data_IF_480689552508
#
_entry.id   IF_480689552508
#
_cell.length_a   1.000
_cell.length_b   1.000
_cell.length_c   1.000
_cell.angle_alpha   90.00
_cell.angle_beta   90.00
_cell.angle_gamma   90.00
#
_symmetry.space_group_name_H-M   'P 1'
#
loop_
_entity.id
_entity.type
_entity.pdbx_description
1 polymer ?
#
# COMPACT_ATOMS: atom_id res chain seq x y z
N UNK A 1 -1.00 39.27 -44.89
CA UNK A 1 -1.57 38.69 -43.95
C UNK A 1 -1.70 37.53 -43.25
N UNK A 2 -1.47 36.36 -44.16
CA UNK A 2 -1.50 35.28 -42.96
C UNK A 2 0.02 34.54 -42.24
N UNK A 3 1.05 35.19 -42.60
CA UNK A 3 2.18 34.68 -42.27
C UNK A 3 2.13 35.68 -40.87
N UNK A 4 1.84 36.45 -40.41
CA UNK A 4 1.61 37.42 -39.13
C UNK A 4 0.87 36.26 -37.94
N UNK A 5 -0.10 35.49 -38.63
CA UNK A 5 -0.56 34.90 -38.25
C UNK A 5 -0.44 33.69 -37.46
N UNK A 6 -0.19 33.06 -38.56
CA UNK A 6 1.03 31.32 -38.17
C UNK A 6 2.72 31.72 -37.07
N UNK A 7 2.79 33.20 -37.71
CA UNK A 7 4.02 33.34 -36.62
C UNK A 7 3.77 33.60 -35.47
N UNK A 8 2.31 34.18 -34.91
CA UNK A 8 1.82 34.27 -33.55
C UNK A 8 1.69 33.05 -32.93
N UNK A 9 1.31 32.48 -34.00
CA UNK A 9 0.48 30.88 -33.42
C UNK A 9 1.72 29.84 -32.84
N UNK A 10 2.59 29.82 -33.79
CA UNK A 10 4.04 29.15 -33.38
C UNK A 10 4.38 29.80 -32.24
N UNK A 11 4.69 30.77 -32.26
CA UNK A 11 5.43 31.56 -30.79
C UNK A 11 4.33 31.87 -29.61
N UNK A 12 3.34 31.27 -29.61
CA UNK A 12 2.50 31.29 -28.53
C UNK A 12 2.44 29.92 -27.71
N UNK A 13 2.56 28.89 -28.83
CA UNK A 13 2.32 27.37 -28.74
C UNK A 13 3.31 27.17 -27.70
N UNK A 14 4.75 27.28 -28.68
CA UNK A 14 6.01 26.98 -27.89
C UNK A 14 6.44 27.26 -26.75
N UNK A 15 5.88 28.72 -26.23
CA UNK A 15 5.89 29.26 -24.95
C UNK A 15 5.32 28.28 -23.98
N UNK A 16 3.78 27.98 -24.32
CA UNK A 16 3.00 27.36 -23.49
C UNK A 16 3.73 25.62 -23.48
N UNK A 17 4.22 25.12 -24.16
CA UNK A 17 4.12 23.86 -23.86
C UNK A 17 5.60 23.73 -23.52
N UNK A 18 6.89 24.12 -23.76
CA UNK A 18 8.17 24.50 -22.65
C UNK A 18 7.83 24.87 -21.65
N UNK A 19 6.94 25.25 -21.03
CA UNK A 19 7.05 25.72 -19.59
C UNK A 19 6.34 24.15 -19.16
N UNK A 20 5.12 23.67 -19.48
CA UNK A 20 4.89 22.62 -19.39
C UNK A 20 5.73 21.39 -19.13
N UNK A 21 6.56 21.36 -20.32
CA UNK A 21 7.97 20.54 -20.19
C UNK A 21 8.86 20.70 -19.30
N UNK A 22 9.14 21.85 -18.83
CA UNK A 22 9.86 22.34 -17.91
C UNK A 22 9.56 21.71 -16.48
N UNK A 23 8.28 22.11 -16.03
CA UNK A 23 7.69 21.77 -14.53
C UNK A 23 7.59 20.63 -14.63
N UNK A 24 6.82 19.99 -15.55
CA UNK A 24 7.34 18.40 -15.48
C UNK A 24 8.30 17.65 -15.56
N UNK A 25 9.53 17.73 -15.94
CA UNK A 25 10.86 17.91 -15.78
C UNK A 25 11.21 17.45 -13.89
N UNK A 26 11.11 19.58 -13.99
CA UNK A 26 10.85 19.66 -11.89
C UNK A 26 10.08 18.95 -11.54
N UNK A 27 9.30 18.83 -11.61
CA UNK A 27 8.73 17.83 -10.99
C UNK A 27 9.06 16.00 -10.83
N UNK A 28 9.56 15.83 -12.00
CA UNK A 28 9.59 13.90 -12.03
C UNK A 28 11.14 14.28 -11.25
N UNK A 29 12.51 15.27 -11.84
CA UNK A 29 13.32 15.52 -10.50
C UNK A 29 13.47 15.35 -8.99
N UNK A 30 12.26 16.09 -8.61
CA UNK A 30 11.79 16.70 -7.65
C UNK A 30 11.29 15.21 -6.51
N UNK A 31 10.23 14.69 -7.45
CA UNK A 31 10.32 12.95 -7.32
C UNK A 31 11.06 12.19 -7.16
N UNK A 32 11.92 12.06 -8.04
CA UNK A 32 12.86 11.20 -7.81
C UNK A 32 14.36 11.62 -6.84
N UNK A 33 14.26 12.53 -6.00
CA UNK A 33 15.11 13.33 -4.96
C UNK A 33 14.34 12.30 -3.76
N UNK A 34 12.76 12.92 -3.68
CA UNK A 34 12.51 12.01 -2.65
C UNK A 34 12.41 11.01 -2.38
N UNK A 35 12.38 9.60 -3.52
CA UNK A 35 12.39 8.55 -3.54
C UNK A 35 13.98 8.20 -3.04
N UNK A 36 14.95 8.67 -3.37
CA UNK A 36 16.39 8.95 -3.09
C UNK A 36 16.45 8.47 -2.19
N UNK A 37 16.01 10.29 -1.52
CA UNK A 37 16.12 10.17 0.48
C UNK A 37 15.49 9.23 1.09
N UNK A 38 14.60 8.40 0.24
CA UNK A 38 13.57 7.52 1.60
C UNK A 38 14.06 6.53 1.01
N UNK A 39 14.87 6.05 -0.08
CA UNK A 39 15.92 4.88 0.36
C UNK A 39 17.51 4.86 0.56
N UNK A 40 17.54 5.82 1.36
CA UNK A 40 18.97 5.92 2.48
C UNK A 40 18.44 5.89 3.67
N UNK A 41 16.96 5.99 4.11
CA UNK A 41 16.43 5.89 5.51
C UNK A 41 16.21 4.57 5.93
N UNK A 42 17.14 3.48 5.82
CA UNK A 42 16.99 2.21 6.12
C UNK A 42 15.52 1.66 5.91
N UNK A 43 14.30 2.49 5.62
CA UNK A 43 12.98 1.83 5.37
C UNK A 43 12.73 1.14 4.31
N UNK A 44 13.72 -0.18 3.74
CA UNK A 44 13.79 -0.92 2.26
C UNK A 44 13.10 -1.91 1.82
N UNK A 45 11.98 -1.80 2.49
CA UNK A 45 10.73 -3.02 2.35
C UNK A 45 9.44 -2.10 2.59
N UNK A 46 8.79 -1.35 1.74
CA UNK A 46 7.82 -1.22 0.79
C UNK A 46 7.69 0.26 -0.09
N UNK A 47 8.43 -0.02 -1.23
CA UNK A 47 8.45 1.00 -2.03
C UNK A 47 7.27 0.92 -2.78
N UNK A 48 5.80 0.35 -2.72
CA UNK A 48 4.98 0.60 -3.75
C UNK A 48 3.63 0.63 -2.53
N UNK A 49 3.99 1.34 -1.57
CA UNK A 49 2.61 1.06 -0.18
C UNK A 49 2.38 2.39 -0.71
N UNK A 50 3.04 3.66 -1.05
CA UNK A 50 2.75 5.07 -1.48
C UNK A 50 2.35 6.00 -2.53
N UNK A 51 1.93 4.73 -3.66
CA UNK A 51 1.56 5.50 -5.16
C UNK A 51 -0.16 5.19 -4.68
N UNK A 52 -0.98 6.44 -3.73
CA UNK A 52 -1.90 7.38 -3.83
C UNK A 52 -3.64 6.33 -3.65
N UNK A 53 -2.75 5.16 -2.86
CA UNK A 53 -4.31 4.79 -2.63
C UNK A 53 -4.27 3.66 -1.65
N UNK A 54 -3.22 3.97 -0.63
CA UNK A 54 -3.59 2.49 0.28
C UNK A 54 -4.74 2.51 1.24
N UNK A 55 -5.67 1.46 0.90
CA UNK A 55 -6.59 1.49 1.75
C UNK A 55 -6.57 1.40 3.37
N UNK A 56 -7.30 2.07 3.92
CA UNK A 56 -6.91 2.53 5.53
C UNK A 56 -7.27 1.04 6.07
N UNK A 57 -6.69 1.22 8.08
CA UNK A 57 -7.45 0.10 8.27
C UNK A 57 -9.24 -0.04 8.40
N UNK A 58 -9.74 1.18 8.66
CA UNK A 58 -10.76 1.59 8.94
C UNK A 58 -11.60 1.72 7.70
N UNK A 59 -11.01 1.81 6.95
CA UNK A 59 -12.01 1.59 5.61
C UNK A 59 -11.96 0.00 5.21
N UNK A 60 -10.91 -1.11 5.29
CA UNK A 60 -10.60 -2.01 5.00
C UNK A 60 -11.92 -2.92 5.95
N UNK A 61 -12.07 -2.51 7.68
CA UNK A 61 -12.98 -3.25 8.46
C UNK A 61 -14.09 -3.03 7.55
N UNK A 62 -14.91 -1.04 6.83
CA UNK A 62 -15.83 -1.14 6.70
C UNK A 62 -16.30 -1.89 5.38
N UNK A 63 -15.55 -2.10 4.46
CA UNK A 63 -15.51 -2.84 3.66
C UNK A 63 -16.19 -4.51 3.88
N UNK A 64 -15.17 -5.21 5.04
CA UNK A 64 -15.40 -6.85 5.26
C UNK A 64 -16.18 -6.59 5.97
N UNK A 65 -17.13 -5.40 6.55
CA UNK A 65 -18.20 -4.93 7.68
C UNK A 65 -17.97 -5.63 9.39
N UNK A 66 -16.45 -5.85 9.67
CA UNK A 66 -16.05 -6.50 10.80
C UNK A 66 -15.70 -5.31 11.56
N UNK A 67 -15.46 -5.57 13.15
CA UNK A 67 -15.03 -4.54 14.23
C UNK A 67 -13.50 -4.20 13.57
N UNK A 68 -13.22 -2.99 14.01
CA UNK A 68 -11.96 -2.61 14.16
C UNK A 68 -11.08 -3.91 14.81
N UNK A 69 -9.65 -3.93 15.30
CA UNK A 69 -9.22 -4.85 15.71
C UNK A 69 -9.23 -3.78 17.25
N UNK A 70 -9.42 -4.61 18.60
CA UNK A 70 -9.76 -4.25 19.54
C UNK A 70 -8.06 -4.58 20.24
N UNK A 71 -7.26 -4.16 20.66
CA UNK A 71 -5.62 -4.69 21.68
C UNK A 71 -5.13 -5.66 20.46
N UNK A 72 -5.50 -5.38 19.41
CA UNK A 72 -4.16 -5.83 18.48
C UNK A 72 -5.00 -7.28 17.98
N UNK A 73 -5.93 -7.92 18.67
CA UNK A 73 -6.16 -8.93 18.12
C UNK A 73 -7.27 -8.94 16.70
N UNK A 74 -7.87 -9.19 15.76
CA UNK A 74 -9.31 -9.27 14.88
C UNK A 74 -9.50 -10.70 15.29
N UNK A 75 -10.78 -10.32 14.83
CA UNK A 75 -11.62 -12.24 14.85
C UNK A 75 -11.16 -12.17 13.08
N UNK A 76 -10.08 -13.19 12.95
CA UNK A 76 -9.77 -13.95 11.68
C UNK A 76 -10.60 -14.83 11.12
N UNK A 77 -11.37 -15.00 12.27
CA UNK A 77 -12.57 -15.89 11.00
C UNK A 77 -13.64 -15.86 10.71
N UNK A 78 -14.00 -14.25 11.47
CA UNK A 78 -14.69 -13.47 10.67
C UNK A 78 -14.56 -12.90 9.80
N UNK A 79 -13.54 -12.47 9.96
CA UNK A 79 -12.87 -11.85 8.37
C UNK A 79 -12.99 -12.80 7.28
N UNK A 80 -12.34 -13.90 7.00
CA UNK A 80 -12.34 -14.78 6.19
C UNK A 80 -13.63 -15.34 5.83
N UNK A 81 -15.03 -15.22 6.99
CA UNK A 81 -16.33 -15.92 6.29
C UNK A 81 -16.70 -14.71 5.76
N UNK A 82 -16.48 -13.08 5.91
CA UNK A 82 -17.02 -12.18 5.20
C UNK A 82 -16.19 -11.80 3.93
N UNK A 83 -15.24 -11.84 3.57
CA UNK A 83 -14.07 -12.41 3.00
C UNK A 83 -14.81 -13.40 1.62
N UNK A 84 -14.71 -14.10 1.88
CA UNK A 84 -15.57 -15.35 1.15
C UNK A 84 -16.75 -15.08 0.63
N UNK A 85 -17.93 -14.77 1.49
CA UNK A 85 -18.68 -14.44 1.27
C UNK A 85 -19.32 -13.03 -0.21
N UNK A 86 -18.92 -11.98 0.39
CA UNK A 86 -18.54 -10.92 -0.13
C UNK A 86 -17.74 -11.28 -1.52
N UNK A 87 -16.72 -12.16 -1.89
CA UNK A 87 -15.63 -12.19 -3.02
C UNK A 87 -16.26 -13.42 -4.06
N UNK A 88 -17.33 -14.14 -3.23
CA UNK A 88 -18.14 -14.91 -4.43
C UNK A 88 -18.96 -14.34 -5.25
N UNK A 89 -19.68 -13.41 -3.99
CA UNK A 89 -21.37 -12.69 -4.64
C UNK A 89 -20.79 -11.63 -5.71
N UNK A 90 -19.21 -10.88 -5.82
CA UNK A 90 -18.84 -9.98 -6.45
C UNK A 90 -18.42 -10.57 -7.69
N UNK A 91 -17.87 -12.11 -7.78
CA UNK A 91 -17.01 -12.90 -9.43
C UNK A 91 -17.64 -12.15 -10.70
N UNK A 92 -16.57 -11.43 -11.15
CA UNK A 92 -16.96 -11.05 -12.81
C UNK A 92 -17.46 -12.24 -13.69
N UNK A 93 -17.17 -13.42 -13.53
CA UNK A 93 -17.73 -14.47 -14.05
C UNK A 93 -19.21 -14.33 -13.84
N UNK A 94 -20.06 -13.89 -12.98
CA UNK A 94 -21.02 -13.96 -12.35
C UNK A 94 -21.74 -13.00 -12.72
N UNK A 95 -21.45 -12.13 -13.15
CA UNK A 95 -22.02 -10.53 -13.32
C UNK A 95 -21.51 -9.23 -11.91
N UNK A 96 -20.61 -9.78 -11.33
CA UNK A 96 -19.66 -9.01 -10.32
C UNK A 96 -18.89 -8.33 -11.21
N UNK A 97 -17.95 -7.31 -9.90
CA UNK A 97 -17.35 -6.35 -10.75
C UNK A 97 -15.99 -6.42 -10.28
N UNK A 98 -15.16 -6.56 -11.21
CA UNK A 98 -13.57 -7.03 -11.14
C UNK A 98 -13.31 -6.00 -9.75
N UNK A 99 -13.62 -4.62 -10.27
CA UNK A 99 -13.28 -3.52 -9.28
C UNK A 99 -13.29 -3.70 -7.83
N UNK A 100 -14.97 -4.54 -7.45
CA UNK A 100 -15.25 -4.64 -6.08
C UNK A 100 -14.83 -6.04 -5.35
N UNK A 101 -14.31 -6.86 -6.18
CA UNK A 101 -13.82 -8.11 -5.72
C UNK A 101 -12.03 -7.92 -5.49
N UNK A 102 -11.49 -6.95 -6.19
CA UNK A 102 -9.70 -5.92 -6.31
C UNK A 102 -10.20 -5.44 -4.95
N UNK A 103 -11.17 -4.94 -4.50
CA UNK A 103 -11.22 -3.75 -3.26
C UNK A 103 -11.63 -5.21 -2.10
N UNK A 104 -11.99 -5.96 -2.23
CA UNK A 104 -12.33 -7.06 -1.29
C UNK A 104 -11.48 -7.81 -0.64
N UNK A 105 -10.31 -8.33 -2.10
CA UNK A 105 -9.41 -8.81 -1.83
C UNK A 105 -7.82 -7.61 -1.01
N UNK A 106 -7.80 -6.69 -1.71
CA UNK A 106 -7.06 -5.54 -0.55
C UNK A 106 -7.75 -5.31 0.70
N UNK A 107 -8.97 -5.29 1.33
CA UNK A 107 -9.37 -4.90 2.38
C UNK A 107 -8.69 -5.89 3.27
N UNK A 108 -9.04 -7.46 2.78
CA UNK A 108 -8.16 -8.23 3.21
C UNK A 108 -7.20 -8.58 3.88
N UNK A 109 -6.14 -8.37 2.40
CA UNK A 109 -4.53 -8.00 2.72
C UNK A 109 -4.29 -6.89 4.23
N UNK A 110 -4.60 -5.96 3.85
CA UNK A 110 -4.48 -4.40 4.89
C UNK A 110 -5.12 -4.85 6.21
N UNK A 111 -6.21 -6.27 6.86
CA UNK A 111 -6.62 -6.27 7.96
C UNK A 111 -5.70 -7.23 8.53
N UNK A 112 -5.07 -8.66 7.59
CA UNK A 112 -3.74 -9.36 7.89
C UNK A 112 -2.62 -8.67 8.34
N UNK A 113 -2.44 -7.32 7.09
CA UNK A 113 -0.71 -7.26 7.82
C UNK A 113 -1.15 -6.42 8.78
N UNK A 114 -1.87 -6.12 9.53
CA UNK A 114 -1.94 -5.38 10.47
C UNK A 114 -2.23 -6.58 12.31
N UNK A 115 -2.28 -8.09 11.78
CA UNK A 115 -2.99 -9.16 12.41
C UNK A 115 -1.52 -9.81 13.00
N UNK A 116 -0.17 -9.61 11.81
CA UNK A 116 0.72 -10.48 11.63
C UNK A 116 1.97 -10.43 12.30
N UNK A 117 2.03 -8.82 12.81
CA UNK A 117 3.18 -8.25 13.26
C UNK A 117 2.71 -7.99 15.01
N UNK A 118 1.18 -8.49 15.29
CA UNK A 118 0.77 -8.34 16.58
C UNK A 118 1.21 -10.07 17.26
N UNK A 119 0.73 -11.06 16.30
CA UNK A 119 0.78 -12.43 16.85
C UNK A 119 1.92 -12.59 16.74
N UNK A 120 3.64 -12.52 15.78
CA UNK A 120 4.48 -12.32 16.18
C UNK A 120 5.19 -11.56 17.51
N UNK A 121 4.51 -10.57 17.86
CA UNK A 121 4.92 -10.12 18.74
C UNK A 121 4.35 -10.45 20.44
N UNK A 122 3.46 -10.94 20.26
CA UNK A 122 2.78 -11.96 21.38
C UNK A 122 3.22 -13.39 21.33
N UNK A 123 3.84 -13.81 20.24
CA UNK A 123 4.23 -15.28 20.36
C UNK A 123 5.96 -15.08 20.73
N UNK A 124 7.11 -13.93 20.60
CA UNK A 124 8.07 -13.84 21.05
C UNK A 124 7.98 -13.01 22.41
N UNK A 125 6.86 -12.20 23.08
CA UNK A 125 6.53 -12.63 24.28
C UNK A 125 6.37 -13.81 25.25
N UNK A 126 5.56 -14.48 24.75
CA UNK A 126 5.64 -15.61 25.30
C UNK A 126 6.80 -16.44 25.52
N UNK A 127 7.54 -16.13 24.17
CA UNK A 127 8.98 -17.30 24.09
C UNK A 127 9.64 -16.34 25.11
N UNK A 128 9.79 -15.73 25.08
CA UNK A 128 10.77 -14.43 26.20
C UNK A 128 10.30 -15.11 27.77
N UNK A 129 9.02 -14.96 27.80
CA UNK A 129 8.25 -15.45 28.99
C UNK A 129 8.56 -16.87 29.60
N UNK A 130 8.73 -17.56 28.66
CA UNK A 130 8.72 -19.45 28.56
C UNK A 130 10.61 -19.47 29.06
N UNK A 131 11.05 -19.01 28.85
CA UNK A 131 12.57 -18.80 29.07
C UNK A 131 13.31 -19.25 27.86
N UNK A 132 14.01 -18.13 27.37
CA UNK A 132 15.18 -18.40 26.32
C UNK A 132 16.15 -19.06 26.75
N UNK A 133 16.63 -20.12 26.40
CA UNK A 133 17.56 -20.97 26.83
C UNK A 133 18.40 -21.16 25.84
N UNK A 134 19.09 -20.32 25.08
CA UNK A 134 20.18 -19.99 24.29
C UNK A 134 21.33 -21.49 24.18
N UNK A 135 21.31 -22.70 24.27
CA UNK A 135 23.01 -22.95 24.37
C UNK A 135 24.24 -22.70 23.61
N UNK A 136 24.49 -21.32 23.68
CA UNK A 136 25.62 -20.50 23.37
C UNK A 136 26.73 -21.15 23.67
N UNK A 137 27.42 -21.66 22.86
CA UNK A 137 28.96 -22.11 22.88
C UNK A 137 28.70 -23.70 23.54
N UNK A 138 28.86 -24.82 22.62
CA UNK A 138 29.20 -25.83 23.14
C UNK A 138 31.07 -25.51 22.57
N UNK A 139 31.32 -25.61 24.39
CA UNK A 139 32.95 -25.37 24.61
C UNK A 139 33.45 -26.75 23.18
N UNK A 140 33.95 -26.16 21.86
CA UNK A 140 35.34 -27.18 21.38
C UNK A 140 36.63 -26.59 22.29
N UNK A 141 36.81 -28.20 22.82
CA UNK A 141 37.67 -28.10 23.71
C UNK A 141 38.53 -28.72 22.42
#
# INVERSE_FOLDING_TARGET
MAYRLITQVVLIGTRVLGRSFAEAYKQAAASSAYQRAQAQSGNGTTGRATLSSGMTLDEACKILNVKPPQNGQANMEEVMDRFKRLFDSNDPKKGGSFYLQSKILRARERIESEVLPHVEKAEQEAEIKEGWNPKLYKDKK
#
